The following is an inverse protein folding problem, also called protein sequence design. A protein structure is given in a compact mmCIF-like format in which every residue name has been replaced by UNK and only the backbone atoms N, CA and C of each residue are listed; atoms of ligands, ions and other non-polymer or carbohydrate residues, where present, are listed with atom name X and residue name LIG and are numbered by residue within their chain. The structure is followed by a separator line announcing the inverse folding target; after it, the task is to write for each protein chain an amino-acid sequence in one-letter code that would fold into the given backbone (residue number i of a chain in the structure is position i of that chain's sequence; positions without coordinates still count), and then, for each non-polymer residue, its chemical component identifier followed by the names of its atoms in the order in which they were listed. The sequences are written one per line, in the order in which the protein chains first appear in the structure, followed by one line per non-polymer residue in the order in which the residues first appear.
data_IF_825672708850
#
_entry.id   IF_825672708850
#
_cell.length_a   1.000
_cell.length_b   1.000
_cell.length_c   1.000
_cell.angle_alpha   90.00
_cell.angle_beta   90.00
_cell.angle_gamma   90.00
#
_symmetry.space_group_name_H-M   'P 1'
#
loop_
_entity.id
_entity.type
_entity.pdbx_description
1 polymer ?
#
# COMPACT_ATOMS: atom_id res chain seq x y z
N UNK A 1 13.30 -53.66 10.83
CA UNK A 1 12.74 -52.14 12.33
C UNK A 1 13.68 -51.04 11.92
N UNK A 2 14.74 -51.16 11.42
CA UNK A 2 15.43 -49.79 11.55
C UNK A 2 14.80 -48.83 10.31
N UNK A 3 14.29 -50.01 9.47
CA UNK A 3 14.13 -48.92 7.72
C UNK A 3 12.36 -48.22 8.17
N UNK A 4 11.81 -48.83 8.78
CA UNK A 4 10.53 -48.45 9.01
C UNK A 4 10.38 -47.39 9.58
N UNK A 5 11.16 -46.81 10.78
CA UNK A 5 11.64 -45.63 11.41
C UNK A 5 11.52 -44.27 10.49
N UNK A 6 12.66 -44.27 9.53
CA UNK A 6 13.15 -44.18 8.60
C UNK A 6 11.88 -43.53 7.47
N UNK A 7 10.99 -44.36 7.15
CA UNK A 7 10.11 -44.11 6.10
C UNK A 7 8.94 -43.01 6.94
N UNK A 8 8.33 -43.59 8.48
CA UNK A 8 7.64 -42.87 9.04
C UNK A 8 7.87 -41.23 9.41
N UNK A 9 9.19 -41.03 9.56
CA UNK A 9 9.79 -39.84 9.66
C UNK A 9 9.94 -39.43 8.33
N UNK A 10 10.37 -39.76 7.24
CA UNK A 10 10.09 -38.60 6.07
C UNK A 10 8.57 -38.69 5.61
N UNK A 11 7.77 -39.48 6.08
CA UNK A 11 6.19 -38.70 6.02
C UNK A 11 5.64 -37.42 6.66
N UNK A 12 6.45 -37.58 8.07
CA UNK A 12 6.06 -36.85 8.92
C UNK A 12 6.26 -35.49 8.57
N UNK A 13 7.77 -35.58 7.54
CA UNK A 13 8.13 -33.74 7.83
C UNK A 13 7.52 -33.64 6.24
N UNK A 14 6.76 -33.95 5.19
CA UNK A 14 5.77 -33.57 4.34
C UNK A 14 4.83 -32.78 4.45
N UNK A 15 4.32 -32.97 5.91
CA UNK A 15 3.06 -32.77 6.12
C UNK A 15 2.93 -31.02 6.95
N UNK A 16 4.25 -30.56 6.96
CA UNK A 16 4.24 -29.61 7.78
C UNK A 16 4.89 -28.09 6.60
N UNK A 17 4.63 -28.38 5.41
CA UNK A 17 4.84 -27.91 4.51
C UNK A 17 3.71 -27.26 3.79
N UNK A 18 2.70 -28.02 4.49
CA UNK A 18 1.09 -27.53 3.38
C UNK A 18 0.47 -26.74 3.87
N UNK A 19 0.38 -26.48 5.48
CA UNK A 19 -0.41 -25.22 6.33
C UNK A 19 -0.02 -23.91 6.12
N UNK A 20 1.32 -23.34 6.02
CA UNK A 20 1.45 -22.10 5.70
C UNK A 20 1.30 -21.63 4.55
N UNK A 21 1.11 -21.85 3.62
CA UNK A 21 0.61 -21.81 2.16
C UNK A 21 -0.99 -21.90 1.86
N UNK A 22 -1.41 -22.40 2.46
CA UNK A 22 -3.21 -21.77 3.07
C UNK A 22 -3.46 -20.99 3.58
N UNK A 23 -2.94 -21.03 4.70
CA UNK A 23 -2.97 -19.47 5.19
C UNK A 23 -2.88 -18.27 4.83
N UNK A 24 -1.93 -18.08 3.83
CA UNK A 24 -1.56 -16.91 3.30
C UNK A 24 -2.44 -16.49 1.96
N UNK A 25 -2.79 -17.55 1.35
CA UNK A 25 -3.44 -17.37 0.41
C UNK A 25 -4.93 -17.28 0.88
N UNK A 26 -5.50 -17.70 2.10
CA UNK A 26 -6.86 -17.24 2.66
C UNK A 26 -6.58 -15.78 3.22
N UNK A 27 -5.38 -15.13 3.63
CA UNK A 27 -5.07 -13.36 4.45
C UNK A 27 -5.07 -12.55 3.17
N UNK A 28 -4.41 -13.12 1.87
CA UNK A 28 -4.72 -12.43 0.66
C UNK A 28 -6.44 -12.28 0.55
N UNK A 29 -6.88 -13.33 0.18
CA UNK A 29 -7.97 -13.52 -0.30
C UNK A 29 -9.35 -12.33 0.68
N UNK A 30 -9.19 -12.48 2.10
CA UNK A 30 -9.87 -11.59 3.59
C UNK A 30 -9.42 -10.15 2.88
N UNK A 31 -7.78 -9.91 2.79
CA UNK A 31 -7.66 -8.36 2.41
C UNK A 31 -8.71 -8.07 0.83
N UNK A 32 -8.37 -9.13 0.12
CA UNK A 32 -8.96 -8.63 -1.30
C UNK A 32 -10.26 -8.11 -1.25
N UNK A 33 -11.09 -9.06 -0.50
CA UNK A 33 -12.40 -8.64 0.05
C UNK A 33 -12.77 -7.44 0.92
N UNK A 34 -11.90 -7.29 2.05
CA UNK A 34 -12.07 -5.89 2.53
C UNK A 34 -11.89 -4.83 1.91
N UNK A 35 -10.49 -4.94 0.74
CA UNK A 35 -10.52 -3.67 0.06
C UNK A 35 -11.93 -3.16 -0.99
N UNK A 36 -12.15 -4.00 -1.69
CA UNK A 36 -13.74 -4.12 -2.52
C UNK A 36 -15.05 -3.84 -1.65
N UNK A 37 -14.57 -4.37 -0.31
CA UNK A 37 -16.17 -4.01 0.65
C UNK A 37 -15.51 -2.36 1.13
N UNK A 38 -14.66 -1.89 1.17
CA UNK A 38 -13.85 -0.17 1.79
C UNK A 38 -14.52 0.40 0.23
N UNK A 39 -14.51 -0.18 -1.07
CA UNK A 39 -14.98 0.91 -2.18
C UNK A 39 -16.03 1.08 -2.39
N UNK A 40 -16.36 -0.46 -2.28
CA UNK A 40 -17.86 0.00 -2.47
C UNK A 40 -18.93 0.52 -1.11
N UNK A 41 -18.42 0.80 -0.30
CA UNK A 41 -18.41 1.01 1.16
C UNK A 41 -18.48 2.90 1.00
N UNK A 42 -17.44 2.81 0.35
CA UNK A 42 -17.03 4.86 0.49
C UNK A 42 -17.43 5.25 -1.17
N UNK A 43 -18.23 4.19 -1.85
CA UNK A 43 -19.18 4.74 -3.43
C UNK A 43 -17.72 5.36 -4.06
N UNK A 44 -16.43 4.51 -4.12
CA UNK A 44 -15.19 4.85 -5.07
C UNK A 44 -15.85 4.23 -6.42
N UNK A 45 -15.15 5.44 -7.50
CA UNK A 45 -15.20 5.07 -8.60
C UNK A 45 -13.92 4.24 -9.41
N UNK A 46 -13.87 3.21 -9.57
CA UNK A 46 -12.32 2.45 -9.39
C UNK A 46 -12.64 2.89 -11.59
N UNK A 47 -11.22 3.09 -12.08
CA UNK A 47 -11.33 3.88 -13.14
C UNK A 47 -9.76 2.99 -13.64
N UNK A 48 -9.20 2.68 -14.82
CA UNK A 48 -8.34 1.51 -15.36
C UNK A 48 -7.63 2.56 -16.24
N UNK A 49 -7.87 3.26 -16.56
CA UNK A 49 -7.04 4.68 -17.65
C UNK A 49 -6.65 5.97 -16.26
N UNK A 50 -5.69 6.31 -16.48
CA UNK A 50 -5.20 7.72 -15.24
C UNK A 50 -5.87 8.59 -15.91
N UNK A 51 -6.39 9.03 -15.18
CA UNK A 51 -7.26 10.47 -14.84
C UNK A 51 -6.21 11.30 -15.76
N UNK A 52 -6.10 12.46 -16.55
CA UNK A 52 -5.10 13.43 -17.25
C UNK A 52 -5.44 14.88 -16.58
N UNK A 53 -6.72 15.41 -16.22
CA UNK A 53 -6.80 16.37 -15.63
C UNK A 53 -7.26 16.59 -13.94
N UNK A 54 -7.38 17.63 -13.42
CA UNK A 54 -7.97 17.94 -11.93
C UNK A 54 -8.94 17.63 -11.84
N UNK A 55 -9.97 17.82 -12.93
CA UNK A 55 -11.43 17.53 -13.21
C UNK A 55 -12.02 16.41 -12.79
N UNK A 56 -11.52 15.03 -13.86
CA UNK A 56 -11.55 13.83 -13.94
C UNK A 56 -11.05 13.17 -12.24
N UNK A 57 -10.15 13.85 -11.23
CA UNK A 57 -9.64 13.18 -10.69
C UNK A 57 -11.02 13.59 -9.51
N UNK A 58 -12.21 13.59 -9.89
CA UNK A 58 -13.30 14.31 -9.14
C UNK A 58 -13.41 13.27 -7.50
N UNK A 59 -13.64 13.86 -6.58
CA UNK A 59 -13.65 13.08 -4.97
C UNK A 59 -13.53 11.92 -4.90
N UNK A 60 -14.33 11.12 -5.56
CA UNK A 60 -14.35 9.56 -5.44
C UNK A 60 -13.91 8.67 -6.84
N UNK A 61 -13.23 8.94 -7.61
CA UNK A 61 -12.25 8.65 -8.55
C UNK A 61 -11.24 8.25 -8.57
N UNK A 62 -11.01 6.84 -8.30
CA UNK A 62 -9.87 6.17 -7.95
C UNK A 62 -8.81 5.05 -9.15
N UNK A 63 -7.48 5.67 -9.78
CA UNK A 63 -7.54 4.49 -10.54
C UNK A 63 -6.50 3.74 -10.00
N UNK A 64 -7.31 2.31 -10.73
CA UNK A 64 -6.19 0.71 -10.27
C UNK A 64 -4.30 1.34 -11.56
N UNK A 65 -3.91 0.89 -10.45
CA UNK A 65 -2.22 1.28 -10.88
C UNK A 65 -2.46 0.04 -11.71
N UNK A 66 -2.08 -0.40 -12.39
CA UNK A 66 -1.17 -1.48 -13.44
C UNK A 66 0.01 -2.01 -12.81
N UNK A 67 0.34 -3.00 -13.11
CA UNK A 67 1.56 -4.33 -12.44
C UNK A 67 1.27 -3.91 -10.40
N UNK A 68 0.31 -3.64 -10.21
CA UNK A 68 0.22 -3.35 -8.62
C UNK A 68 -1.27 -4.16 -8.12
N UNK A 69 -1.60 -5.10 -7.94
CA UNK A 69 -2.56 -6.16 -7.40
C UNK A 69 -3.08 -5.28 -6.38
N UNK A 70 -4.56 -4.71 -6.45
CA UNK A 70 -5.48 -4.16 -5.12
C UNK A 70 -4.57 -2.41 -4.85
N UNK A 71 -3.77 -2.43 -5.50
CA UNK A 71 -3.45 -0.91 -5.39
C UNK A 71 -4.14 0.13 -6.02
N UNK A 72 -4.83 1.19 -5.60
CA UNK A 72 -5.71 2.30 -5.85
C UNK A 72 -4.92 3.58 -5.50
N UNK A 73 -4.72 4.65 -6.76
CA UNK A 73 -4.59 6.20 -6.46
C UNK A 73 -5.42 6.86 -6.45
N UNK A 74 -5.36 8.53 -6.12
CA UNK A 74 -6.36 9.12 -6.25
C UNK A 74 -5.64 10.55 -5.87
N UNK A 75 -5.46 11.56 -7.02
CA UNK A 75 -4.83 12.63 -6.87
C UNK A 75 -5.63 13.41 -5.98
N UNK A 76 -5.04 14.40 -5.23
CA UNK A 76 -6.21 15.01 -4.40
C UNK A 76 -5.58 16.61 -4.66
N UNK A 77 -4.31 16.78 -5.03
CA UNK A 77 -3.98 18.06 -5.16
C UNK A 77 -2.69 18.08 -6.00
N UNK A 78 -2.08 18.35 -7.02
CA UNK A 78 -1.22 18.15 -8.45
C UNK A 78 -0.14 18.93 -7.83
N UNK A 79 -0.30 19.80 -6.64
CA UNK A 79 1.15 20.45 -6.21
C UNK A 79 1.51 21.56 -7.26
N UNK A 80 2.88 21.90 -6.69
CA UNK A 80 3.44 23.11 -7.54
C UNK A 80 4.19 22.71 -9.25
N UNK A 81 3.15 22.95 -10.07
CA UNK A 81 3.70 22.10 -11.39
C UNK A 81 4.92 23.39 -12.01
N UNK A 82 5.41 24.13 -11.78
CA UNK A 82 6.64 24.87 -12.03
C UNK A 82 7.62 24.59 -11.62
N UNK A 83 7.57 23.75 -10.51
CA UNK A 83 8.69 23.14 -9.82
C UNK A 83 9.55 21.95 -10.69
N UNK A 84 10.11 21.29 -10.70
CA UNK A 84 11.13 19.95 -11.30
C UNK A 84 10.11 19.06 -10.88
N UNK A 85 10.25 18.25 -11.81
CA UNK A 85 10.14 16.30 -10.64
C UNK A 85 10.49 16.15 -10.01
N UNK A 86 10.27 15.17 -9.32
CA UNK A 86 10.94 14.70 -8.31
C UNK A 86 11.86 13.64 -8.98
N UNK A 87 13.09 13.37 -8.30
CA UNK A 87 14.16 12.83 -9.02
C UNK A 87 14.80 11.71 -8.36
N UNK A 88 14.87 10.44 -8.87
CA UNK A 88 15.71 9.14 -8.14
C UNK A 88 16.50 10.08 -7.12
N UNK A 89 16.64 9.41 -5.93
CA UNK A 89 17.56 9.48 -4.54
C UNK A 89 17.25 11.06 -4.00
N UNK A 90 16.14 11.43 -4.48
CA UNK A 90 16.15 13.24 -3.85
C UNK A 90 15.80 12.53 -2.52
N UNK A 91 15.66 13.42 -1.74
CA UNK A 91 14.90 13.45 -0.30
C UNK A 91 13.78 13.98 -0.57
N UNK A 92 12.78 13.14 0.35
CA UNK A 92 11.34 13.66 0.41
C UNK A 92 10.92 13.94 1.90
N UNK A 93 9.91 14.88 1.98
CA UNK A 93 9.66 15.27 3.28
C UNK A 93 7.69 15.01 3.32
N UNK A 94 7.85 14.11 4.13
CA UNK A 94 6.24 13.00 3.86
C UNK A 94 5.14 13.67 4.70
N UNK A 95 3.94 13.99 4.76
CA UNK A 95 2.82 13.91 6.11
C UNK A 95 1.82 12.98 5.39
N UNK A 96 1.40 12.00 6.45
CA UNK A 96 0.78 11.19 6.02
C UNK A 96 -0.30 11.06 7.06
N UNK A 97 -1.66 10.27 6.80
CA UNK A 97 -2.80 10.11 7.32
C UNK A 97 -2.83 8.24 7.59
N UNK A 98 -2.73 7.51 7.82
CA UNK A 98 -2.59 6.02 7.39
C UNK A 98 -4.10 5.28 8.89
N UNK A 99 -5.34 4.54 8.21
CA UNK A 99 -6.33 3.72 9.35
C UNK A 99 -5.70 2.94 8.32
N UNK A 100 -6.69 1.65 9.04
CA UNK A 100 -7.56 0.44 8.59
C UNK A 100 -8.41 0.57 7.37
N UNK A 101 -8.41 -0.63 6.75
CA UNK A 101 -9.92 -0.48 5.96
C UNK A 101 -11.29 -0.84 6.32
N UNK A 102 -11.29 -1.36 7.85
CA UNK A 102 -12.85 -1.93 8.24
C UNK A 102 -13.66 -0.61 8.52
N UNK A 103 -15.07 -1.39 8.79
CA UNK A 103 -15.83 -0.35 9.12
C UNK A 103 -15.72 0.99 9.80
N UNK A 104 -15.29 0.00 11.21
CA UNK A 104 -14.52 1.26 12.37
C UNK A 104 -12.99 0.83 12.44
N UNK A 105 -12.37 2.16 11.38
CA UNK A 105 -11.22 1.96 10.87
C UNK A 105 -10.36 2.36 12.09
N UNK A 106 -9.60 2.14 12.89
CA UNK A 106 -8.57 2.48 13.57
C UNK A 106 -7.24 3.28 12.74
N UNK A 107 -6.69 4.73 12.91
CA UNK A 107 -6.15 5.35 12.60
C UNK A 107 -4.91 4.78 13.30
N UNK A 108 -4.00 4.20 12.89
CA UNK A 108 -2.78 4.20 12.90
C UNK A 108 -1.41 5.07 12.96
N UNK A 109 -1.16 5.81 12.09
CA UNK A 109 -0.86 6.98 12.09
C UNK A 109 -0.98 8.49 11.87
N UNK A 110 -0.73 9.43 12.29
CA UNK A 110 -1.78 10.74 12.01
C UNK A 110 -0.40 11.85 11.26
N UNK A 111 -1.07 12.84 10.35
CA UNK A 111 -0.08 13.25 9.70
C UNK A 111 0.84 14.47 10.59
N UNK A 112 -0.32 14.95 11.90
CA UNK A 112 0.77 16.02 12.20
C UNK A 112 -0.23 16.28 13.40
N UNK A 113 0.84 15.73 14.80
CA UNK A 113 0.27 15.75 16.12
C UNK A 113 1.12 16.76 16.87
N UNK A 114 0.80 17.12 17.91
CA UNK A 114 1.64 17.37 18.87
C UNK A 114 2.83 16.87 19.53
N UNK A 115 2.90 15.63 19.25
CA UNK A 115 3.72 14.72 19.65
C UNK A 115 4.96 14.37 18.21
N UNK A 116 4.32 14.44 17.12
CA UNK A 116 4.88 14.25 16.15
C UNK A 116 5.07 15.38 14.93
N UNK A 117 5.24 16.45 15.37
CA UNK A 117 5.16 17.43 14.06
C UNK A 117 6.11 17.50 13.28
N UNK A 118 6.86 17.08 13.45
CA UNK A 118 7.65 16.74 11.96
C UNK A 118 7.64 15.59 10.94
N UNK A 119 7.99 16.21 9.63
CA UNK A 119 7.68 15.56 8.60
C UNK A 119 8.79 13.55 8.18
N UNK A 120 8.08 12.57 7.85
CA UNK A 120 9.20 11.79 8.00
C UNK A 120 9.77 12.05 6.22
N UNK A 121 11.37 11.68 6.62
CA UNK A 121 11.89 12.34 5.65
C UNK A 121 12.88 10.64 5.20
N UNK A 122 12.88 10.64 4.03
CA UNK A 122 12.96 9.72 3.17
C UNK A 122 13.87 9.41 1.68
N UNK A 123 14.71 9.18 1.11
CA UNK A 123 15.11 9.07 -0.10
C UNK A 123 14.12 8.30 -1.67
N UNK A 124 13.08 9.03 -2.31
CA UNK A 124 12.86 8.77 -3.30
C UNK A 124 13.20 7.44 -3.80
N UNK A 125 13.01 6.22 -5.01
CA UNK A 125 13.10 4.79 -5.26
C UNK A 125 14.31 4.06 -4.29
N UNK A 126 14.58 4.66 -3.27
CA UNK A 126 15.78 3.93 -2.36
C UNK A 126 14.88 3.06 -1.14
N UNK A 127 14.99 1.91 -1.30
CA UNK A 127 14.44 0.76 -0.04
C UNK A 127 14.72 1.17 1.24
N UNK A 128 13.87 2.04 2.00
CA UNK A 128 14.36 2.13 3.66
C UNK A 128 13.41 1.80 4.81
N UNK A 129 13.71 1.86 5.55
CA UNK A 129 12.45 1.60 6.87
C UNK A 129 11.40 2.65 6.98
N UNK A 130 11.89 4.01 6.53
CA UNK A 130 10.97 5.06 6.75
C UNK A 130 10.07 5.11 5.66
N UNK A 131 10.20 4.20 4.91
CA UNK A 131 9.69 4.09 3.58
C UNK A 131 8.65 3.09 3.06
N UNK A 132 7.38 2.69 2.76
CA UNK A 132 6.84 1.19 2.02
C UNK A 132 7.10 1.44 0.47
N UNK A 133 7.09 0.56 -0.09
CA UNK A 133 6.74 0.32 -1.38
C UNK A 133 5.73 1.10 -2.00
N UNK A 134 4.54 1.28 -1.52
CA UNK A 134 3.08 2.05 -1.93
C UNK A 134 3.18 3.75 -1.84
N UNK A 135 3.90 3.76 -0.71
CA UNK A 135 4.79 5.56 -0.80
C UNK A 135 5.74 5.53 -1.77
N UNK A 136 6.53 5.06 -1.79
CA UNK A 136 7.31 4.95 -3.57
C UNK A 136 6.91 5.10 -4.97
N UNK A 137 5.80 4.02 -5.19
CA UNK A 137 4.29 4.18 -6.02
C UNK A 137 3.83 5.04 -5.90
N UNK A 138 3.29 5.32 -5.33
CA UNK A 138 2.67 7.25 -5.04
C UNK A 138 3.45 8.23 -5.27
N UNK A 139 4.65 8.69 -4.75
CA UNK A 139 5.48 9.53 -5.10
C UNK A 139 5.82 9.41 -6.89
N UNK A 140 5.49 8.43 -7.60
CA UNK A 140 6.00 8.28 -9.11
C UNK A 140 4.57 9.25 -10.18
N UNK A 141 3.27 9.23 -9.23
CA UNK A 141 2.49 9.83 -9.67
C UNK A 141 1.76 11.57 -9.18
N UNK A 142 1.99 11.28 -7.98
CA UNK A 142 2.75 12.78 -7.53
C UNK A 142 3.82 13.58 -7.86
N UNK A 143 4.61 13.55 -8.41
CA UNK A 143 5.82 13.77 -9.06
C UNK A 143 6.16 15.27 -8.41
N UNK A 144 5.17 16.46 -8.02
CA UNK A 144 5.21 18.20 -7.63
C UNK A 144 5.71 18.23 -6.11
N UNK A 145 6.23 18.94 -5.63
CA UNK A 145 6.36 19.44 -4.42
C UNK A 145 4.63 19.99 -4.24
N UNK A 146 4.16 20.00 -2.69
CA UNK A 146 2.90 19.68 -2.53
C UNK A 146 1.90 18.98 -2.72
N UNK A 147 2.34 18.00 -3.80
CA UNK A 147 1.14 17.38 -4.37
C UNK A 147 0.29 16.64 -3.02
N UNK A 148 -0.92 16.29 -3.06
CA UNK A 148 -1.67 15.88 -2.40
C UNK A 148 -2.38 14.27 -3.10
N UNK A 149 -2.38 13.25 -2.02
CA UNK A 149 -2.98 11.75 -2.57
C UNK A 149 -3.35 11.27 -1.99
N UNK A 150 -4.48 10.01 -2.39
CA UNK A 150 -4.87 8.82 -1.64
C UNK A 150 -4.77 7.86 -1.92
N UNK A 151 -4.09 6.80 -0.96
CA UNK A 151 -3.79 5.31 -1.17
C UNK A 151 -4.68 4.33 -0.70
N UNK A 152 -5.55 3.85 -1.65
CA UNK A 152 -5.46 2.05 -0.71
C UNK A 152 -4.37 1.29 -1.36
N UNK A 153 -3.58 0.80 -0.21
CA UNK A 153 -2.42 0.06 -0.66
C UNK A 153 -2.21 -1.33 0.28
N UNK A 154 -2.35 -2.07 -0.68
CA UNK A 154 -2.14 -3.92 -0.13
C UNK A 154 -0.86 -3.78 1.15
N UNK A 155 -1.52 -4.42 2.02
CA UNK A 155 -0.09 -4.48 2.92
C UNK A 155 1.26 -5.46 2.50
N UNK A 156 1.49 -6.15 0.98
CA UNK A 156 2.46 -6.61 0.68
C UNK A 156 3.28 -5.30 0.08
N UNK A 157 2.66 -4.29 0.11
CA UNK A 157 3.16 -3.18 -0.60
C UNK A 157 3.23 -2.24 0.50
N UNK A 158 3.01 -2.38 1.92
CA UNK A 158 2.87 -1.44 3.34
C UNK A 158 4.06 -1.69 3.73
N UNK A 159 4.18 -1.43 5.18
CA UNK A 159 5.60 -1.61 6.20
C UNK A 159 5.45 -3.19 6.39
N UNK A 160 6.86 -3.80 6.34
CA UNK A 160 6.97 -5.10 6.54
C UNK A 160 6.58 -5.51 8.01
N UNK A 161 6.72 -4.69 8.94
CA UNK A 161 6.55 -4.89 10.24
C UNK A 161 4.79 -5.12 10.33
N UNK A 162 3.69 -4.80 9.71
CA UNK A 162 2.57 -5.35 9.68
C UNK A 162 2.05 -6.22 8.45
N UNK A 163 2.83 -6.92 8.37
CA UNK A 163 3.04 -8.55 7.72
C UNK A 163 2.91 -9.73 8.46
#
# INVERSE_FOLDING_TARGET
MKHTYIYILLLLTGIVSSCNKNVYSEQLKAEEKLIESFIARQGIKVVDIMPTTMEEWSENVYWRVPDYDNFYFHLVEQGDTTSAEIEAKEIVSLRFKRYTLEEYADTLSLWTTQDSPEPIKFQYMINSQESCTGWQVALKYMKYHNSQCKIICPSKLGFSEEN
#
